data_IF_749446231590
#
_entry.id   IF_749446231590
#
_cell.length_a   1.000
_cell.length_b   1.000
_cell.length_c   1.000
_cell.angle_alpha   90.00
_cell.angle_beta   90.00
_cell.angle_gamma   90.00
#
_symmetry.space_group_name_H-M   'P 1'
#
loop_
_entity.id
_entity.type
_entity.pdbx_description
1 polymer ?
#
# COMPACT_ATOMS: atom_id res chain seq x y z
N UNK A 1 11.50 2.89 -1.69
CA UNK A 1 12.07 2.18 -0.59
C UNK A 1 12.24 0.71 -0.81
N UNK A 2 12.97 0.31 0.02
CA UNK A 2 13.11 -1.50 -0.48
C UNK A 2 12.37 -2.43 0.23
N UNK A 3 11.91 -3.41 -0.05
CA UNK A 3 10.97 -4.70 0.62
C UNK A 3 11.89 -5.67 0.78
N UNK A 4 11.00 -6.50 1.99
CA UNK A 4 11.35 -7.69 3.29
C UNK A 4 10.83 -8.77 2.38
N UNK A 5 11.03 -9.88 2.90
CA UNK A 5 10.43 -11.07 2.58
C UNK A 5 9.56 -11.46 3.69
N UNK A 6 8.77 -10.44 4.79
CA UNK A 6 7.64 -10.32 5.56
C UNK A 6 6.83 -8.82 5.05
N UNK A 7 5.51 -8.74 5.58
CA UNK A 7 4.98 -7.55 5.10
C UNK A 7 5.61 -6.72 6.14
N UNK A 8 5.93 -5.17 5.42
CA UNK A 8 6.74 -4.02 6.00
C UNK A 8 5.26 -3.24 6.29
N UNK A 9 4.75 -2.85 7.05
CA UNK A 9 3.57 -1.40 7.29
C UNK A 9 4.26 -0.27 6.94
N UNK A 10 3.59 0.27 5.95
CA UNK A 10 4.14 1.77 6.20
C UNK A 10 2.89 3.04 7.12
N UNK A 11 3.84 4.34 6.89
CA UNK A 11 3.30 5.18 7.54
C UNK A 11 1.68 5.11 7.65
N UNK A 12 0.81 5.08 8.44
CA UNK A 12 -0.61 5.64 8.32
C UNK A 12 -1.10 6.99 8.39
N UNK A 13 -1.90 6.70 6.88
CA UNK A 13 -2.61 7.80 7.07
C UNK A 13 -4.31 8.57 7.69
N UNK A 14 -4.53 9.29 8.10
CA UNK A 14 -5.89 9.49 8.70
C UNK A 14 -6.84 10.07 7.18
N UNK A 15 -7.82 9.05 7.31
CA UNK A 15 -8.84 9.38 5.77
C UNK A 15 -10.26 9.52 6.15
N UNK A 16 -10.50 9.69 7.44
CA UNK A 16 -11.91 10.00 7.90
C UNK A 16 -12.57 11.27 7.33
N UNK A 17 -11.76 11.85 6.86
CA UNK A 17 -11.91 13.15 6.28
C UNK A 17 -11.96 12.97 4.34
N UNK A 18 -11.15 12.23 3.98
CA UNK A 18 -11.16 11.96 2.53
C UNK A 18 -12.32 11.29 1.57
N UNK A 19 -12.56 12.32 0.66
CA UNK A 19 -13.67 11.61 -0.12
C UNK A 19 -13.10 10.55 -1.04
N UNK A 20 -12.04 10.43 -1.47
CA UNK A 20 -11.76 9.62 -2.80
C UNK A 20 -9.92 9.65 -2.37
N UNK A 21 -9.30 8.70 -1.91
CA UNK A 21 -7.87 8.24 -2.13
C UNK A 21 -7.59 7.18 -2.76
N UNK A 22 -6.41 6.95 -3.40
CA UNK A 22 -5.32 5.77 -3.36
C UNK A 22 -4.16 6.15 -3.20
N UNK A 23 -3.84 4.92 -3.75
CA UNK A 23 -2.23 4.37 -3.79
C UNK A 23 -1.94 4.67 -5.20
N UNK A 24 -0.45 5.06 -5.37
CA UNK A 24 0.23 4.27 -6.36
C UNK A 24 1.68 4.22 -6.28
N UNK A 25 1.69 2.47 -6.10
CA UNK A 25 2.94 1.95 -6.30
C UNK A 25 3.88 1.56 -7.44
N UNK A 26 4.98 2.29 -7.76
CA UNK A 26 6.09 1.86 -8.65
C UNK A 26 6.91 0.53 -8.35
N UNK A 27 6.99 -0.29 -9.18
CA UNK A 27 8.05 -0.81 -8.90
C UNK A 27 9.42 -0.73 -9.65
N UNK A 28 10.59 0.25 -8.79
CA UNK A 28 11.07 0.56 -9.29
C UNK A 28 12.89 -1.02 -10.25
N UNK A 29 12.35 -1.97 -8.54
CA UNK A 29 13.26 -2.67 -9.14
C UNK A 29 12.94 -4.18 -9.62
N UNK A 30 13.95 -5.05 -9.88
CA UNK A 30 14.27 -6.28 -10.35
C UNK A 30 13.03 -7.58 -10.75
N UNK A 31 12.65 -7.19 -9.38
CA UNK A 31 11.44 -8.69 -8.54
C UNK A 31 10.22 -8.10 -8.21
N UNK A 32 9.00 -9.00 -8.44
CA UNK A 32 7.99 -8.67 -8.24
C UNK A 32 7.40 -8.85 -6.49
N UNK A 33 6.75 -6.67 -6.30
CA UNK A 33 6.38 -6.94 -4.89
C UNK A 33 5.21 -7.38 -4.50
N UNK A 34 4.43 -7.85 -3.72
CA UNK A 34 2.93 -8.27 -3.40
C UNK A 34 2.65 -6.57 -2.22
N UNK A 35 1.65 -6.04 -2.46
CA UNK A 35 1.46 -4.79 -2.03
C UNK A 35 -0.49 -4.78 -1.51
N UNK A 36 -0.53 -4.48 -0.08
CA UNK A 36 -1.77 -4.76 0.57
C UNK A 36 -1.78 -3.89 1.20
N UNK A 37 -3.11 -3.31 0.32
CA UNK A 37 -4.14 -1.74 1.31
C UNK A 37 -4.46 -2.88 3.09
N UNK A 38 -4.67 -1.74 3.61
CA UNK A 38 -4.64 -2.04 5.51
C UNK A 38 -5.64 -1.06 5.74
N UNK A 39 -7.12 -1.63 6.60
CA UNK A 39 -7.82 -0.23 6.87
C UNK A 39 -7.86 -1.01 8.46
N UNK A 40 -8.10 0.65 8.79
CA UNK A 40 -8.65 0.40 10.71
C UNK A 40 -8.87 1.40 11.20
N UNK A 41 -9.58 1.12 12.37
CA UNK A 41 -10.50 1.99 13.47
C UNK A 41 -9.84 2.94 13.86
N UNK A 42 -8.34 2.55 15.22
CA UNK A 42 -8.12 3.46 15.58
C UNK A 42 -6.39 3.35 15.94
N UNK A 43 -5.95 3.26 14.43
CA UNK A 43 -4.37 3.58 14.07
C UNK A 43 -3.15 1.82 14.62
N UNK A 44 -4.23 1.54 15.18
CA UNK A 44 -2.97 0.18 16.05
C UNK A 44 -3.68 -1.33 15.18
N UNK A 45 -5.01 -1.30 15.06
CA UNK A 45 -5.59 -2.97 14.50
C UNK A 45 -6.23 -2.47 12.98
N UNK A 46 -5.68 -3.59 12.31
CA UNK A 46 -5.42 -3.34 10.62
C UNK A 46 -6.38 -4.78 10.25
N UNK A 47 -7.11 -4.33 9.14
CA UNK A 47 -7.42 -5.70 8.32
C UNK A 47 -7.13 -5.14 7.33
N UNK A 48 -6.82 -6.54 6.47
CA UNK A 48 -6.52 -6.91 4.58
C UNK A 48 -8.03 -6.02 4.26
N UNK A 49 -7.66 -4.94 2.95
CA UNK A 49 -8.56 -4.84 2.36
C UNK A 49 -8.28 -5.06 0.61
N UNK A 50 -7.48 -4.75 -0.04
CA UNK A 50 -6.49 -5.04 -1.07
C UNK A 50 -5.44 -5.89 -1.26
N UNK A 51 -5.32 -6.76 -2.02
CA UNK A 51 -3.85 -7.00 -2.51
C UNK A 51 -3.89 -7.42 -3.45
N UNK A 52 -2.55 -7.10 -4.45
CA UNK A 52 -1.98 -7.24 -5.82
C UNK A 52 -0.75 -7.84 -5.54
N UNK A 53 0.19 -8.11 -6.81
CA UNK A 53 1.39 -8.27 -7.45
C UNK A 53 1.35 -6.72 -8.13
N UNK A 54 2.63 -6.50 -7.87
CA UNK A 54 3.19 -5.27 -8.98
C UNK A 54 4.62 -6.02 -9.15
N UNK A 55 4.42 -6.33 -10.88
CA UNK A 55 5.36 -6.56 -11.49
C UNK A 55 6.75 -6.05 -11.61
N UNK A 56 7.91 -6.56 -11.83
CA UNK A 56 9.13 -5.73 -11.79
C UNK A 56 8.24 -4.36 -12.83
N UNK A 57 9.33 -3.01 -12.83
CA UNK A 57 8.80 -2.22 -13.91
C UNK A 57 7.83 -1.24 -14.27
N UNK A 58 6.59 -2.30 -13.63
CA UNK A 58 5.09 -1.90 -13.31
C UNK A 58 4.66 -1.06 -12.01
N UNK A 59 3.61 0.03 -12.76
CA UNK A 59 2.81 0.95 -11.57
C UNK A 59 1.47 -0.13 -11.43
N UNK A 60 1.41 -0.22 -10.06
CA UNK A 60 0.13 -0.36 -9.67
C UNK A 60 -0.94 0.72 -8.82
N UNK A 61 -2.02 0.68 -8.75
CA UNK A 61 -2.99 1.50 -8.20
C UNK A 61 -4.06 1.09 -7.76
N UNK A 62 -4.17 1.23 -6.43
CA UNK A 62 -4.74 0.94 -5.18
C UNK A 62 -5.92 1.63 -4.89
N UNK A 63 -7.02 1.05 -4.96
CA UNK A 63 -8.23 2.00 -4.53
C UNK A 63 -8.43 1.20 -3.37
N UNK A 64 -9.10 2.15 -2.23
CA UNK A 64 -9.47 1.20 -1.16
C UNK A 64 -11.29 1.00 -1.52
N UNK A 65 -11.24 -0.30 -1.05
CA UNK A 65 -12.81 -1.20 -1.40
C UNK A 65 -13.58 -0.66 -0.08
N UNK A 66 -12.95 -0.66 1.56
CA UNK A 66 -13.56 -0.41 2.64
C UNK A 66 -13.35 0.83 3.22
N UNK A 67 -13.72 1.23 4.15
CA UNK A 67 -13.75 2.94 4.64
C UNK A 67 -13.71 2.47 5.95
N UNK A 68 -12.35 2.97 7.16
CA UNK A 68 -12.18 2.94 7.88
C UNK A 68 -11.14 4.65 8.50
N UNK A 69 -11.22 4.57 9.64
CA UNK A 69 -10.39 6.09 10.26
C UNK A 69 -9.52 6.21 9.73
N UNK A 70 -8.31 4.75 9.57
CA UNK A 70 -6.93 4.91 9.47
C UNK A 70 -7.11 4.12 8.06
N UNK A 71 -5.98 4.14 7.07
CA UNK A 71 -5.67 3.36 6.07
C UNK A 71 -4.04 3.21 5.88
N UNK A 72 -3.68 2.52 5.45
CA UNK A 72 -1.77 2.28 5.31
C UNK A 72 -1.56 0.83 4.38
N UNK A 73 -0.43 1.27 3.27
CA UNK A 73 0.35 -0.24 2.67
C UNK A 73 0.83 -0.81 3.42
N UNK A 74 0.93 -1.98 3.64
CA UNK A 74 1.80 -3.30 3.57
C UNK A 74 2.46 -3.60 2.38
N UNK A 75 4.19 -4.01 2.45
CA UNK A 75 4.35 -4.61 1.37
C UNK A 75 5.47 -5.39 1.48
N UNK A 76 6.09 -6.51 0.85
CA UNK A 76 6.70 -7.52 0.86
C UNK A 76 7.47 -7.54 -0.38
N UNK A 77 8.67 -8.18 -0.66
CA UNK A 77 8.72 -9.01 -1.73
C UNK A 77 7.45 -10.37 -1.96
N UNK A 78 7.26 -10.68 -3.34
CA UNK A 78 6.90 -11.82 -3.55
C UNK A 78 7.90 -13.23 -3.49
N UNK A 79 8.70 -12.99 -4.08
CA UNK A 79 9.73 -14.16 -4.21
C UNK A 79 10.74 -13.62 -2.94
N UNK A 80 10.70 -14.52 -1.88
CA UNK A 80 12.01 -15.03 -0.60
C UNK A 80 13.56 -14.45 -1.52
N UNK A 81 13.82 -13.64 -0.43
CA UNK A 81 15.37 -13.11 -0.89
C UNK A 81 15.65 -12.61 -1.76
N UNK A 82 14.24 -12.19 -2.51
CA UNK A 82 14.25 -11.13 -3.84
C UNK A 82 14.12 -9.74 -3.38
N UNK A 83 14.71 -8.89 -2.75
CA UNK A 83 13.82 -7.74 -2.51
C UNK A 83 13.63 -6.91 -3.77
N UNK A 84 12.84 -5.74 -3.78
CA UNK A 84 12.86 -4.84 -5.11
C UNK A 84 12.51 -3.60 -4.02
N UNK A 85 12.69 -2.53 -5.43
CA UNK A 85 12.58 -1.18 -5.09
C UNK A 85 11.59 -0.49 -4.83
N UNK A 86 10.51 -0.05 -4.41
CA UNK A 86 9.32 0.37 -4.48
C UNK A 86 9.75 1.95 -4.06
N UNK A 87 8.80 2.70 -5.09
CA UNK A 87 8.31 3.90 -5.03
C UNK A 87 6.77 4.18 -4.52
N UNK A 88 6.50 5.31 -3.99
CA UNK A 88 4.81 4.73 -3.47
C UNK A 88 4.41 7.04 -2.81
N UNK A 89 3.46 6.30 -3.62
CA UNK A 89 2.35 7.70 -3.54
C UNK A 89 1.15 7.41 -2.94
N UNK A 90 0.91 8.43 -2.18
CA UNK A 90 -0.62 8.56 -1.35
C UNK A 90 -0.99 9.85 -2.22
N UNK A 91 -2.64 9.89 -3.06
CA UNK A 91 -3.55 10.84 -3.80
C UNK A 91 -4.98 10.44 -2.78
N UNK A 92 -5.06 12.10 -2.38
CA UNK A 92 -6.41 11.48 -1.86
C UNK A 92 -7.05 13.65 -2.38
N UNK A 93 -8.34 13.38 -2.49
CA UNK A 93 -9.26 14.35 -2.53
C UNK A 93 -10.06 14.30 -1.00
N UNK A 94 -9.84 15.91 -0.87
CA UNK A 94 -11.09 16.20 0.35
C UNK A 94 -12.13 16.81 -0.24
N UNK A 95 -13.53 16.93 0.35
CA UNK A 95 -14.13 17.71 -0.09
C UNK A 95 -13.71 19.17 1.19
N UNK A 96 -14.20 20.48 0.14
CA UNK A 96 -13.21 21.61 0.55
C UNK A 96 -14.51 22.60 1.17
#
# INVERSE_FOLDING_TARGET
MQTTDTFMPLPTQVTSQLTVYSYAVINEGDAPAVVQVQVGPDGKNFASDVEEIVPPGETGVFAVARFLRFTRLAVRSKNESCPTTLSIYFQAQAMR
#
